data_IF_667190176438
#
_entry.id   IF_667190176438
#
_cell.length_a   1.000
_cell.length_b   1.000
_cell.length_c   1.000
_cell.angle_alpha   90.00
_cell.angle_beta   90.00
_cell.angle_gamma   90.00
#
_symmetry.space_group_name_H-M   'P 1'
#
loop_
_entity.id
_entity.type
_entity.pdbx_description
1 polymer ?
#
# COMPACT_ATOMS: atom_id res chain seq x y z
N UNK A 1 -9.91 14.46 30.54
CA UNK A 1 -10.48 13.77 29.25
C UNK A 1 -9.39 13.05 28.45
N UNK A 2 -8.65 11.95 28.73
CA UNK A 2 -7.56 11.23 28.59
C UNK A 2 -7.64 10.85 26.74
N UNK A 3 -6.51 11.48 26.37
CA UNK A 3 -6.25 11.70 24.93
C UNK A 3 -5.62 10.63 24.77
N UNK A 4 -5.90 9.29 24.39
CA UNK A 4 -5.45 8.30 23.87
C UNK A 4 -4.94 8.05 22.45
N UNK A 5 -3.81 9.19 22.66
CA UNK A 5 -2.52 8.77 21.68
C UNK A 5 -2.18 7.49 21.23
N UNK A 6 -2.83 6.62 21.41
CA UNK A 6 -1.86 5.05 20.80
C UNK A 6 -1.59 5.76 19.87
N UNK A 7 -0.05 5.77 19.68
CA UNK A 7 0.76 5.96 18.64
C UNK A 7 1.69 4.87 18.48
N UNK A 8 0.65 3.80 18.61
CA UNK A 8 0.78 2.62 17.21
C UNK A 8 1.51 3.13 15.84
N UNK A 9 3.33 2.84 16.40
CA UNK A 9 3.91 3.36 15.13
C UNK A 9 3.61 2.20 13.85
N UNK A 10 2.46 2.15 13.36
CA UNK A 10 2.09 0.94 12.13
C UNK A 10 2.87 1.28 10.95
N UNK A 11 3.26 0.51 10.07
CA UNK A 11 4.35 0.63 9.53
C UNK A 11 3.13 1.19 8.06
N UNK A 12 3.18 1.63 7.23
CA UNK A 12 2.46 2.10 6.10
C UNK A 12 2.64 1.10 5.25
N UNK A 13 1.03 0.98 4.51
CA UNK A 13 0.73 0.26 3.46
C UNK A 13 2.21 -0.31 2.60
N UNK A 14 2.85 0.62 2.42
CA UNK A 14 3.97 1.08 1.34
C UNK A 14 4.83 0.00 1.51
N UNK A 15 5.15 0.25 3.17
CA UNK A 15 6.37 -0.41 3.75
C UNK A 15 5.97 -1.82 4.19
N UNK A 16 4.89 -2.21 4.42
CA UNK A 16 4.58 -3.73 4.49
C UNK A 16 4.37 -4.67 3.61
N UNK A 17 3.77 -4.11 2.07
CA UNK A 17 3.99 -4.28 0.92
C UNK A 17 5.53 -4.64 0.52
N UNK A 18 6.76 -4.36 1.03
CA UNK A 18 8.12 -4.39 0.82
C UNK A 18 8.38 -2.97 -0.57
N UNK A 19 7.53 -2.25 -0.99
CA UNK A 19 7.93 -1.01 -2.22
C UNK A 19 8.80 0.49 -1.56
N UNK A 20 8.92 0.49 -0.39
CA UNK A 20 9.71 1.39 0.48
C UNK A 20 9.70 0.50 1.60
N UNK A 21 11.37 1.18 2.04
CA UNK A 21 11.89 0.22 3.32
C UNK A 21 11.48 0.52 4.80
N UNK A 22 11.22 1.78 5.01
CA UNK A 22 11.18 2.44 6.35
C UNK A 22 10.42 3.60 5.91
N UNK A 23 9.01 3.34 6.63
CA UNK A 23 8.08 4.02 6.34
C UNK A 23 6.69 4.04 7.65
N UNK A 24 6.68 4.38 8.71
CA UNK A 24 5.30 4.47 9.74
C UNK A 24 4.30 5.21 9.31
N UNK A 25 3.26 4.98 9.66
CA UNK A 25 1.85 5.56 9.61
C UNK A 25 1.76 6.53 10.50
N UNK A 26 1.40 7.65 10.35
CA UNK A 26 1.23 8.72 11.42
C UNK A 26 -0.25 9.64 10.69
N UNK A 27 -1.26 9.29 10.29
CA UNK A 27 -2.54 9.38 10.05
C UNK A 27 -3.11 8.55 10.09
N UNK A 28 -3.33 7.28 10.99
CA UNK A 28 -4.56 6.01 10.93
C UNK A 28 -4.79 5.59 9.54
N UNK A 29 -3.96 5.58 8.40
CA UNK A 29 -4.03 4.92 7.56
C UNK A 29 -5.08 5.43 6.25
N UNK A 30 -5.34 6.90 6.71
CA UNK A 30 -6.49 7.94 5.76
C UNK A 30 -5.06 8.24 4.46
N UNK A 31 -5.01 7.36 3.55
CA UNK A 31 -3.96 7.50 2.54
C UNK A 31 -4.69 8.61 1.14
N UNK A 32 -5.68 8.71 1.46
CA UNK A 32 -6.47 9.51 0.51
C UNK A 32 -5.94 11.64 1.04
N UNK A 33 -5.41 11.62 2.08
CA UNK A 33 -5.05 12.78 2.56
C UNK A 33 -3.32 12.63 2.45
N UNK A 34 -2.68 11.67 2.39
CA UNK A 34 -1.41 11.21 2.89
C UNK A 34 -0.58 11.65 1.49
N UNK A 35 -0.05 12.70 1.57
CA UNK A 35 0.98 13.29 0.54
C UNK A 35 1.92 12.69 -0.05
N UNK A 36 2.34 11.47 1.09
CA UNK A 36 3.04 10.54 0.61
C UNK A 36 2.72 9.07 -0.23
N UNK A 37 1.88 8.82 0.29
CA UNK A 37 1.13 8.26 -1.02
C UNK A 37 0.69 8.89 -2.14
N UNK A 38 0.35 10.03 -2.47
CA UNK A 38 0.00 10.75 -3.64
C UNK A 38 1.17 10.81 -4.20
N UNK A 39 2.65 11.09 -3.51
CA UNK A 39 3.49 11.09 -4.34
C UNK A 39 3.53 9.58 -5.25
N UNK A 40 3.46 8.55 -4.11
CA UNK A 40 4.23 7.19 -4.60
C UNK A 40 3.23 6.85 -5.86
N UNK A 41 1.65 7.15 -5.75
CA UNK A 41 0.91 6.80 -6.62
C UNK A 41 1.17 7.55 -8.09
N UNK A 42 1.74 8.81 -7.54
CA UNK A 42 1.73 9.60 -9.45
C UNK A 42 2.86 9.14 -9.73
N UNK A 43 4.06 8.83 -9.03
CA UNK A 43 5.44 7.86 -9.75
C UNK A 43 4.82 6.89 -10.27
N UNK A 44 3.99 5.86 -9.84
CA UNK A 44 3.83 4.36 -10.38
C UNK A 44 2.67 4.88 -11.50
N UNK A 45 1.78 5.84 -11.01
CA UNK A 45 1.09 6.05 -12.98
C UNK A 45 1.99 6.51 -13.77
N UNK A 46 3.23 7.45 -13.77
CA UNK A 46 4.15 8.06 -14.48
C UNK A 46 4.96 7.08 -15.04
N UNK A 47 5.44 5.40 -14.76
CA UNK A 47 5.92 4.26 -14.81
C UNK A 47 5.44 3.53 -15.42
N UNK A 48 3.63 3.43 -15.22
CA UNK A 48 2.88 2.49 -15.83
C UNK A 48 2.97 3.50 -17.41
N UNK A 49 2.69 4.46 -17.35
CA UNK A 49 2.67 5.55 -18.64
C UNK A 49 4.36 5.09 -19.56
N UNK A 50 5.26 5.44 -18.60
CA UNK A 50 6.19 5.53 -19.54
C UNK A 50 6.53 3.58 -20.34
N UNK A 51 6.40 2.68 -19.25
CA UNK A 51 6.34 1.25 -19.85
C UNK A 51 5.15 0.88 -21.19
N UNK A 52 3.81 1.36 -21.11
CA UNK A 52 2.94 1.58 -22.07
C UNK A 52 3.81 1.75 -23.53
N UNK A 53 4.55 3.18 -23.46
CA UNK A 53 5.24 3.90 -24.61
C UNK A 53 6.92 3.17 -24.53
N UNK A 54 7.31 1.82 -24.15
CA UNK A 54 8.14 1.24 -24.30
C UNK A 54 9.47 1.75 -23.77
N UNK A 55 8.86 2.61 -22.94
CA UNK A 55 10.55 3.68 -22.34
C UNK A 55 10.17 3.15 -20.62
N UNK A 56 11.64 2.73 -19.93
CA UNK A 56 11.90 2.10 -18.81
C UNK A 56 12.61 3.47 -18.31
N UNK A 57 11.65 4.14 -17.17
CA UNK A 57 12.53 4.94 -16.27
C UNK A 57 13.64 4.36 -15.61
N UNK A 58 14.96 4.71 -15.44
CA UNK A 58 16.24 4.35 -14.88
C UNK A 58 16.26 4.35 -13.65
N UNK A 59 16.46 3.56 -12.66
CA UNK A 59 16.88 3.62 -10.88
C UNK A 59 15.58 3.36 -10.10
N UNK A 60 15.74 3.98 -9.11
CA UNK A 60 14.70 3.38 -7.61
C UNK A 60 13.65 4.00 -8.19
N UNK A 61 13.41 4.93 -8.91
CA UNK A 61 11.88 5.32 -8.96
C UNK A 61 11.20 4.67 -10.58
N UNK A 62 12.05 4.37 -11.31
CA UNK A 62 11.61 3.46 -12.05
C UNK A 62 10.85 2.10 -12.11
N UNK A 63 11.60 1.37 -10.50
CA UNK A 63 11.05 0.26 -10.07
C UNK A 63 9.82 0.27 -8.96
N UNK A 64 9.46 1.73 -8.96
CA UNK A 64 8.31 2.15 -8.40
C UNK A 64 7.27 1.16 -8.81
N UNK A 65 6.11 0.04 -7.78
CA UNK A 65 5.42 -0.05 -8.44
C UNK A 65 4.44 -0.01 -7.73
N UNK A 66 2.57 -0.36 -7.51
CA UNK A 66 1.89 0.19 -6.90
C UNK A 66 1.63 -0.98 -5.58
N UNK A 67 1.74 -0.45 -4.64
CA UNK A 67 1.32 -1.35 -3.62
C UNK A 67 0.69 -2.75 -3.58
N UNK A 68 -0.42 -2.37 -4.14
CA UNK A 68 -1.13 -3.57 -4.37
C UNK A 68 -0.88 -4.56 -5.26
N UNK A 69 -0.30 -3.85 -6.42
CA UNK A 69 0.05 -4.67 -7.70
C UNK A 69 1.55 -5.69 -6.98
N UNK A 70 2.21 -5.41 -6.10
CA UNK A 70 3.18 -5.94 -5.23
C UNK A 70 3.02 -7.10 -4.69
N UNK A 71 1.77 -6.92 -3.98
CA UNK A 71 1.63 -8.07 -3.03
C UNK A 71 0.71 -8.66 -3.68
N UNK A 72 -0.34 -8.65 -5.09
CA UNK A 72 -0.88 -9.41 -6.17
C UNK A 72 0.22 -10.33 -6.63
N UNK A 73 1.36 -10.09 -6.94
CA UNK A 73 2.77 -10.61 -7.22
C UNK A 73 3.38 -11.85 -6.38
N UNK A 74 2.69 -11.73 -4.82
CA UNK A 74 2.93 -12.59 -4.09
C UNK A 74 2.09 -13.64 -4.05
N UNK A 75 2.67 -14.68 -3.79
CA UNK A 75 1.61 -16.15 -3.14
C UNK A 75 0.43 -15.73 -2.33
N UNK A 76 -0.44 -16.72 -2.50
CA UNK A 76 -1.87 -15.75 -1.54
C UNK A 76 -1.64 -15.67 -0.30
N UNK A 77 -0.69 -16.84 0.79
CA UNK A 77 -0.67 -16.91 1.70
C UNK A 77 0.26 -15.56 2.43
N UNK A 78 0.85 -14.71 1.83
CA UNK A 78 2.20 -13.75 1.76
C UNK A 78 0.92 -12.10 0.95
N UNK A 79 -0.47 -12.81 1.05
CA UNK A 79 -1.28 -11.50 0.51
C UNK A 79 -2.62 -11.04 2.07
N UNK A 80 -1.88 -10.15 3.15
CA UNK A 80 -2.95 -9.61 4.12
C UNK A 80 -4.17 -8.98 3.33
N UNK A 81 -4.92 -8.88 4.03
CA UNK A 81 -5.97 -8.31 3.95
C UNK A 81 -5.56 -6.38 4.33
N UNK A 82 -6.09 -5.48 3.89
CA UNK A 82 -5.91 -4.01 3.92
C UNK A 82 -6.48 -4.00 5.49
N UNK A 83 -7.25 -4.49 5.71
CA UNK A 83 -8.19 -4.34 7.16
C UNK A 83 -7.40 -5.11 8.34
N UNK A 84 -6.35 -6.20 7.86
CA UNK A 84 -5.51 -6.52 8.20
C UNK A 84 -3.96 -5.54 8.70
N UNK A 85 -4.20 -5.06 7.48
CA UNK A 85 -3.12 -4.47 7.54
C UNK A 85 -3.06 -2.74 8.51
N UNK A 86 -4.10 -2.43 8.67
CA UNK A 86 -4.89 -1.31 9.32
C UNK A 86 -5.01 -1.55 10.64
N UNK A 87 -4.86 -2.68 10.85
CA UNK A 87 -5.03 -3.32 12.84
C UNK A 87 -6.56 -3.58 12.95
N UNK A 88 -7.45 -3.70 12.10
CA UNK A 88 -8.94 -3.64 12.23
C UNK A 88 -9.44 -5.17 12.40
N UNK A 89 -8.44 -6.08 11.79
CA UNK A 89 -8.98 -7.52 12.03
C UNK A 89 -7.52 -8.12 12.34
N UNK A 90 -8.22 -9.63 12.78
CA UNK A 90 -6.79 -10.67 12.45
C UNK A 90 -6.07 -11.07 11.44
N UNK A 91 -5.02 -11.88 10.95
CA UNK A 91 -4.44 -11.81 9.81
C UNK A 91 -5.64 -12.81 8.99
N UNK A 92 -6.25 -12.41 7.98
CA UNK A 92 -6.82 -12.59 6.63
C UNK A 92 -6.59 -12.55 5.43
N UNK A 93 -5.90 -13.62 4.62
CA UNK A 93 -5.91 -13.44 3.14
C UNK A 93 -6.37 -12.38 2.94
N UNK A 94 -5.91 -11.65 1.78
CA UNK A 94 -7.05 -11.31 0.46
C UNK A 94 -7.36 -11.98 -0.60
N UNK A 95 -8.61 -12.58 -0.65
CA UNK A 95 -8.53 -13.61 -2.20
C UNK A 95 -8.88 -12.55 -3.40
N UNK A 96 -9.80 -11.54 -2.89
CA UNK A 96 -9.90 -10.43 -4.38
C UNK A 96 -8.77 -9.51 -4.67
N UNK A 97 -7.42 -10.55 -4.43
CA UNK A 97 -6.83 -8.95 -4.84
C UNK A 97 -6.99 -7.34 -4.59
N UNK A 98 -7.39 -7.46 -3.52
CA UNK A 98 -7.18 -5.63 -3.15
C UNK A 98 -8.34 -5.28 -4.27
N UNK A 99 -9.17 -5.72 -4.42
CA UNK A 99 -10.56 -5.28 -4.52
C UNK A 99 -11.45 -4.47 -4.16
N UNK A 100 -11.27 -3.54 -3.13
CA UNK A 100 -12.18 -3.65 -2.12
C UNK A 100 -13.26 -2.80 -2.26
N UNK A 101 -13.71 -2.37 -3.38
CA UNK A 101 -15.06 -1.95 -3.69
C UNK A 101 -16.28 -2.88 -3.87
N UNK A 102 -15.74 -4.22 -4.78
CA UNK A 102 -16.99 -5.17 -4.33
C UNK A 102 -16.52 -6.33 -3.34
N UNK A 103 -15.69 -5.43 -2.14
CA UNK A 103 -15.70 -6.72 -1.66
C UNK A 103 -16.73 -6.50 -0.06
N UNK A 104 -17.06 -8.46 0.52
CA UNK A 104 -17.73 -7.73 1.91
C UNK A 104 -17.52 -7.39 2.95
N UNK A 105 -16.47 -6.63 3.07
CA UNK A 105 -15.87 -6.02 4.02
C UNK A 105 -15.63 -4.62 4.30
N UNK A 106 -16.33 -3.86 3.43
CA UNK A 106 -16.16 -2.49 3.15
C UNK A 106 -17.05 -1.85 4.39
#
# INVERSE_FOLDING_TARGET
METKLQNKTSPCLWMQAKVVNKKVCLRDFSCAACRFDRALRKACHENENLQKMGVARKGKRGSLIFWKDKLRKQPLVKRPCIHHMKGHIDFKTCPKSYHCIDCEFD
#
